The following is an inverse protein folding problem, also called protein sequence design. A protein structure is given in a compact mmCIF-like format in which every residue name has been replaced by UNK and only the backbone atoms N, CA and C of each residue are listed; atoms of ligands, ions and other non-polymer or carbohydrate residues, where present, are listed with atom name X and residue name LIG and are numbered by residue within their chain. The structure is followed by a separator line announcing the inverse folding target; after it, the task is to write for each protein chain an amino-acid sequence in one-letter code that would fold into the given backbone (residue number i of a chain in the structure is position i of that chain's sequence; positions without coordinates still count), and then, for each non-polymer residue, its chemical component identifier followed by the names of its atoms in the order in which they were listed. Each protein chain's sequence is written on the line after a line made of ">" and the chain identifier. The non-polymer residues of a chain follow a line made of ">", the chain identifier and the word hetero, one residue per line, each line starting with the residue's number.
data_IF_505693500121
#
_entry.id   IF_505693500121
#
_cell.length_a   1.000
_cell.length_b   1.000
_cell.length_c   1.000
_cell.angle_alpha   90.00
_cell.angle_beta   90.00
_cell.angle_gamma   90.00
#
_symmetry.space_group_name_H-M   'P 1'
#
loop_
_entity.id
_entity.type
_entity.pdbx_description
1 polymer ?
#
# COMPACT_ATOMS: atom_id res chain seq x y z
N UNK A 1 -1.54 -30.55 -2.36
CA UNK A 1 -1.45 -29.65 -1.49
C UNK A 1 -2.33 -28.57 -1.66
N UNK A 2 -3.28 -28.43 -0.70
CA UNK A 2 -4.57 -27.10 -0.40
C UNK A 2 -3.83 -26.18 -0.14
N UNK A 3 -3.63 -25.63 -1.09
CA UNK A 3 -3.47 -24.13 -0.68
C UNK A 3 -5.35 -23.42 -0.63
N UNK A 4 -5.16 -23.20 1.02
CA UNK A 4 -6.31 -22.41 1.37
C UNK A 4 -6.40 -21.31 0.41
N UNK A 5 -7.67 -21.68 -0.44
CA UNK A 5 -8.39 -20.71 -1.79
C UNK A 5 -9.26 -20.14 -0.74
N UNK A 6 -9.18 -19.52 0.11
CA UNK A 6 -9.88 -17.65 0.74
C UNK A 6 -8.68 -16.88 0.65
N UNK A 7 -8.48 -15.26 -0.05
CA UNK A 7 -7.46 -14.39 -0.10
C UNK A 7 -7.83 -13.65 0.72
N UNK A 8 -9.06 -13.68 1.18
CA UNK A 8 -9.22 -13.05 2.82
C UNK A 8 -10.08 -13.32 3.78
N UNK A 9 -9.47 -13.27 4.87
CA UNK A 9 -9.44 -13.78 5.94
C UNK A 9 -10.69 -12.48 7.03
N UNK A 10 -12.01 -12.78 6.96
CA UNK A 10 -12.34 -12.14 8.37
C UNK A 10 -12.24 -12.62 9.52
N UNK A 11 -12.17 -11.90 10.69
CA UNK A 11 -11.53 -12.40 11.72
C UNK A 11 -13.30 -12.16 12.21
N UNK A 12 -13.70 -12.93 13.24
CA UNK A 12 -15.15 -12.57 13.60
C UNK A 12 -14.59 -12.06 15.33
N UNK A 13 -13.54 -11.67 15.98
CA UNK A 13 -13.15 -10.26 16.43
C UNK A 13 -11.91 -9.68 16.09
N UNK A 14 -11.68 -8.35 16.26
CA UNK A 14 -10.83 -7.78 15.88
C UNK A 14 -9.37 -8.57 16.22
N UNK A 15 -8.05 -9.64 16.37
CA UNK A 15 -6.84 -9.57 16.95
C UNK A 15 -5.44 -8.83 16.49
N UNK A 16 -4.83 -8.99 17.44
CA UNK A 16 -3.59 -8.26 16.87
C UNK A 16 -2.53 -8.69 15.60
N UNK A 17 -2.04 -7.56 15.32
CA UNK A 17 -1.28 -7.85 14.05
C UNK A 17 -0.17 -9.00 13.75
N UNK A 18 0.14 -9.32 15.18
CA UNK A 18 1.41 -10.15 15.24
C UNK A 18 0.43 -11.77 15.16
N UNK A 19 -0.59 -11.80 16.28
CA UNK A 19 -1.49 -12.87 15.70
C UNK A 19 -2.14 -13.33 14.27
N UNK A 20 -2.67 -12.35 13.43
CA UNK A 20 -2.74 -12.19 12.24
C UNK A 20 -1.63 -12.72 11.62
N UNK A 21 -0.19 -11.90 11.20
CA UNK A 21 0.10 -12.50 10.46
C UNK A 21 1.03 -14.07 11.00
N UNK A 22 0.90 -14.17 12.29
CA UNK A 22 1.33 -15.62 12.77
C UNK A 22 -0.01 -16.76 12.21
N UNK A 23 -1.04 -16.69 12.38
CA UNK A 23 -1.77 -17.20 11.54
C UNK A 23 -1.47 -17.64 9.88
N UNK A 24 -1.14 -16.15 9.47
CA UNK A 24 -0.94 -16.67 7.64
C UNK A 24 0.56 -17.55 7.74
N UNK A 25 1.27 -17.10 8.51
CA UNK A 25 2.50 -18.11 8.67
C UNK A 25 1.97 -19.53 8.78
N UNK A 26 1.31 -19.90 9.43
CA UNK A 26 0.98 -20.98 9.63
C UNK A 26 -0.03 -21.49 9.07
N UNK A 27 -0.28 -21.40 8.06
CA UNK A 27 -1.61 -21.18 6.62
C UNK A 27 -0.66 -22.10 5.60
N UNK A 28 1.23 -21.44 5.59
CA UNK A 28 1.79 -21.79 4.54
C UNK A 28 2.04 -20.71 4.05
N UNK A 29 2.19 -19.46 3.61
CA UNK A 29 2.67 -18.47 3.52
C UNK A 29 3.46 -17.77 4.16
N UNK A 30 5.08 -18.01 4.34
CA UNK A 30 6.26 -17.85 4.82
C UNK A 30 6.58 -16.42 4.83
N UNK A 31 6.28 -15.68 3.49
CA UNK A 31 6.70 -14.62 3.71
C UNK A 31 6.19 -13.61 4.76
N UNK A 32 4.89 -13.86 5.30
CA UNK A 32 4.83 -13.44 6.42
C UNK A 32 5.28 -13.39 7.57
N UNK A 33 6.69 -13.95 7.73
CA UNK A 33 7.82 -14.56 8.83
C UNK A 33 8.58 -13.33 8.75
N UNK A 34 8.45 -12.89 7.92
CA UNK A 34 9.59 -11.71 7.45
C UNK A 34 9.02 -10.40 8.29
N UNK A 35 7.78 -10.46 8.67
CA UNK A 35 7.01 -8.92 9.17
C UNK A 35 7.20 -9.35 10.69
N UNK A 36 7.44 -10.60 11.25
CA UNK A 36 6.34 -10.94 12.12
C UNK A 36 7.49 -10.59 13.39
N UNK A 37 8.59 -10.69 13.31
CA UNK A 37 9.98 -10.05 14.08
C UNK A 37 9.91 -8.74 14.10
N UNK A 38 10.10 -7.92 13.13
CA UNK A 38 9.79 -6.58 13.24
C UNK A 38 8.72 -5.82 13.87
N UNK A 39 7.55 -6.70 13.49
CA UNK A 39 6.33 -6.32 14.17
C UNK A 39 6.49 -6.25 15.93
N UNK A 40 6.68 -7.45 16.22
CA UNK A 40 6.88 -7.55 17.51
C UNK A 40 7.65 -6.97 18.60
N UNK A 41 8.39 -6.16 17.54
CA UNK A 41 9.96 -5.35 18.30
C UNK A 41 9.37 -3.68 18.11
N UNK A 42 8.41 -3.38 17.46
CA UNK A 42 7.54 -2.20 17.54
C UNK A 42 6.47 -2.23 18.57
N UNK A 43 6.42 -1.51 19.37
CA UNK A 43 5.66 -1.12 20.63
C UNK A 43 4.18 -0.69 19.87
N UNK A 44 4.40 0.28 18.94
CA UNK A 44 2.89 0.98 17.94
C UNK A 44 2.58 -0.11 17.03
N UNK A 45 3.41 -0.95 16.16
CA UNK A 45 2.78 -1.99 15.35
C UNK A 45 2.30 -3.46 16.48
N UNK A 46 2.79 -3.44 17.67
CA UNK A 46 2.37 -4.11 18.10
C UNK A 46 0.81 -4.42 18.76
N UNK A 47 1.10 -3.25 19.21
CA UNK A 47 -0.40 -2.92 19.76
C UNK A 47 -1.61 -2.95 18.92
N UNK A 48 -0.90 -3.19 17.21
CA UNK A 48 -2.59 -2.86 16.32
C UNK A 48 -2.99 -3.90 16.35
N UNK A 49 -4.70 -3.75 16.19
CA UNK A 49 -5.47 -4.74 16.31
C UNK A 49 -5.71 -4.87 14.45
N UNK A 50 -6.22 -5.90 14.25
CA UNK A 50 -6.76 -6.01 12.48
C UNK A 50 -8.28 -7.25 12.45
N UNK A 51 -9.07 -6.60 11.79
CA UNK A 51 -10.11 -7.28 11.50
C UNK A 51 -10.46 -8.14 10.45
N UNK A 52 -9.17 -7.99 9.38
CA UNK A 52 -9.17 -8.64 7.85
C UNK A 52 -7.85 -8.87 7.40
N UNK A 53 -7.52 -9.90 7.11
CA UNK A 53 -6.49 -10.20 5.91
C UNK A 53 -7.21 -9.98 4.69
N UNK A 54 -6.70 -8.80 3.80
CA UNK A 54 -7.45 -8.15 2.79
C UNK A 54 -5.94 -9.07 1.63
N UNK A 55 -5.01 -8.86 1.48
CA UNK A 55 -4.02 -9.51 0.53
C UNK A 55 -2.66 -9.38 0.08
N UNK A 56 -2.09 -10.45 -0.35
CA UNK A 56 -0.28 -10.34 -0.58
C UNK A 56 -0.30 -9.99 -1.68
N UNK A 57 0.79 -9.12 -2.15
CA UNK A 57 1.61 -8.59 -3.19
C UNK A 57 3.30 -9.48 -3.02
N UNK A 58 3.78 -9.29 -3.76
CA UNK A 58 4.94 -9.08 -4.20
C UNK A 58 5.82 -9.28 -2.92
N UNK A 59 5.68 -7.82 -2.33
CA UNK A 59 6.68 -7.52 -1.46
C UNK A 59 5.82 -6.69 -0.27
N UNK A 60 4.69 -7.10 -0.28
CA UNK A 60 3.71 -6.36 0.76
C UNK A 60 2.32 -7.09 1.06
N UNK A 61 2.04 -7.49 2.33
CA UNK A 61 0.75 -7.93 3.02
C UNK A 61 0.06 -6.92 3.70
N UNK A 62 -1.47 -6.71 3.23
CA UNK A 62 -2.17 -5.75 3.68
C UNK A 62 -3.30 -6.25 4.52
N UNK A 63 -3.93 -5.19 5.47
CA UNK A 63 -4.73 -5.61 6.79
C UNK A 63 -5.78 -4.65 6.31
N UNK A 64 -7.49 -4.78 6.76
CA UNK A 64 -8.12 -3.86 7.52
C UNK A 64 -7.95 -3.82 8.75
N UNK A 65 -7.41 -2.46 9.52
CA UNK A 65 -7.22 -2.35 11.05
C UNK A 65 -8.96 -2.52 11.83
N UNK A 66 -8.69 -2.80 13.25
CA UNK A 66 -9.91 -2.25 13.39
C UNK A 66 -10.84 -1.35 13.58
N UNK A 67 -10.30 0.05 13.53
CA UNK A 67 -10.50 1.24 12.92
C UNK A 67 -11.26 1.44 11.75
N UNK A 68 -10.99 0.18 10.68
CA UNK A 68 -11.09 0.79 9.31
C UNK A 68 -10.41 1.29 8.27
N UNK A 69 -9.02 1.68 8.72
CA UNK A 69 -8.20 1.71 7.73
C UNK A 69 -7.36 0.46 7.46
N UNK A 70 -6.50 0.66 6.04
CA UNK A 70 -5.63 0.27 5.66
C UNK A 70 -4.48 0.11 6.04
N UNK A 71 -4.01 -1.26 6.67
CA UNK A 71 -2.56 -1.65 6.95
C UNK A 71 -1.87 -1.88 6.09
N UNK A 72 -1.05 -1.66 5.14
CA UNK A 72 0.19 -2.35 4.09
C UNK A 72 1.54 -2.25 5.34
N UNK A 73 1.84 -3.70 4.74
CA UNK A 73 3.34 -3.79 5.73
C UNK A 73 3.87 -4.01 4.16
N UNK A 74 5.46 -3.30 4.18
CA UNK A 74 5.93 -3.52 2.75
C UNK A 74 7.19 -4.09 2.88
N UNK A 75 8.25 -5.05 2.41
CA UNK A 75 9.44 -5.25 2.55
C UNK A 75 10.39 -3.73 1.41
N UNK A 76 11.17 -3.03 2.18
CA UNK A 76 11.42 -1.57 1.38
C UNK A 76 10.46 -0.51 1.07
N UNK A 77 10.96 0.26 0.59
CA UNK A 77 9.51 1.38 0.45
C UNK A 77 8.95 1.19 -0.82
N UNK A 78 7.67 1.35 -0.71
CA UNK A 78 6.27 1.42 -1.17
C UNK A 78 6.51 2.34 -2.77
N UNK A 79 6.83 3.77 -1.89
CA UNK A 79 7.56 4.89 -3.57
C UNK A 79 8.85 4.94 -3.61
N UNK A 80 8.94 4.15 -5.63
CA UNK A 80 9.95 4.46 -6.11
C UNK A 80 11.05 5.42 -6.35
N UNK A 81 12.14 5.02 -5.86
CA UNK A 81 13.09 6.13 -5.68
C UNK A 81 12.54 7.35 -5.04
N UNK A 82 12.42 7.08 -3.59
CA UNK A 82 11.67 8.15 -2.63
C UNK A 82 10.55 9.18 -3.25
N UNK A 83 10.07 9.03 -4.58
CA UNK A 83 9.18 9.92 -4.77
C UNK A 83 7.82 10.61 -3.97
N UNK A 84 7.53 11.76 -4.22
CA UNK A 84 6.53 12.23 -2.72
C UNK A 84 5.40 11.36 -3.33
N UNK A 85 4.49 11.17 -1.79
CA UNK A 85 3.22 11.18 -2.19
C UNK A 85 2.47 12.43 -3.07
N UNK A 86 1.48 11.88 -4.07
CA UNK A 86 1.04 12.73 -4.71
C UNK A 86 -0.68 12.37 -4.47
N UNK A 87 -1.26 13.70 -5.61
CA UNK A 87 -3.05 13.50 -5.18
C UNK A 87 -3.92 12.58 -5.83
N UNK A 88 -2.94 11.97 -6.82
CA UNK A 88 -3.64 10.43 -7.36
C UNK A 88 -2.82 9.29 -6.76
N UNK A 89 -2.43 9.04 -6.04
CA UNK A 89 -1.77 8.10 -5.07
C UNK A 89 -3.16 8.08 -3.81
N UNK A 90 -3.50 6.65 -2.96
CA UNK A 90 -3.98 6.71 -2.04
C UNK A 90 -3.74 7.53 -0.69
N UNK A 91 -4.30 8.09 -0.28
CA UNK A 91 -4.62 9.09 1.14
C UNK A 91 -3.59 7.91 1.99
N UNK A 92 -2.37 8.80 2.58
CA UNK A 92 -1.39 7.97 3.74
C UNK A 92 -2.01 9.17 4.95
N UNK A 93 -2.13 8.20 6.00
CA UNK A 93 -2.64 8.93 7.29
C UNK A 93 -1.51 9.11 8.09
N UNK A 94 -0.75 7.84 7.72
CA UNK A 94 0.31 7.12 8.94
C UNK A 94 1.41 6.75 7.89
N UNK A 95 2.61 6.57 8.28
CA UNK A 95 3.98 5.89 7.94
C UNK A 95 4.95 5.64 9.00
N UNK A 96 5.83 4.92 8.23
CA UNK A 96 7.18 4.57 9.21
C UNK A 96 7.89 3.11 8.68
N UNK A 97 8.92 2.70 9.66
CA UNK A 97 9.67 2.04 9.25
C UNK A 97 10.57 1.19 10.27
N UNK A 98 11.09 0.19 10.20
CA UNK A 98 11.72 -0.70 11.18
C UNK A 98 12.25 -1.30 10.93
N UNK A 99 13.87 -1.14 10.59
CA UNK A 99 14.59 -2.07 9.80
C UNK A 99 14.32 -1.32 7.61
N UNK A 100 14.28 -2.44 7.11
CA UNK A 100 13.98 -2.43 5.91
C UNK A 100 12.35 -2.76 6.08
N UNK A 101 11.42 -3.16 6.76
CA UNK A 101 9.97 -3.05 6.81
C UNK A 101 9.11 -1.72 7.04
N UNK A 102 8.89 -1.43 5.85
CA UNK A 102 7.82 -0.15 6.06
C UNK A 102 6.69 -0.43 6.20
N UNK A 103 5.96 0.21 7.20
CA UNK A 103 4.32 0.73 6.87
C UNK A 103 3.35 1.42 6.91
N UNK A 104 2.78 1.06 6.14
CA UNK A 104 1.47 2.88 5.73
C UNK A 104 0.20 2.24 6.20
N UNK A 105 -0.57 3.11 6.79
CA UNK A 105 -1.80 3.04 7.63
C UNK A 105 -2.45 4.05 6.59
N UNK A 106 -3.63 3.77 5.05
CA UNK A 106 -4.06 4.29 3.94
C UNK A 106 -5.35 4.47 4.08
N UNK A 107 -6.03 5.31 3.64
CA UNK A 107 -7.78 5.39 3.42
C UNK A 107 -7.87 4.08 3.01
N UNK A 108 -9.12 3.53 3.45
CA UNK A 108 -10.15 2.41 2.63
C UNK A 108 -10.93 2.89 1.16
N UNK A 109 -10.55 2.57 0.52
CA UNK A 109 -10.95 2.54 -0.60
C UNK A 109 -11.82 1.36 -1.27
N UNK A 110 -12.67 1.57 -2.19
CA UNK A 110 -13.47 0.76 -2.47
C UNK A 110 -13.66 0.50 -3.88
N UNK A 111 -13.67 -1.14 -4.62
CA UNK A 111 -13.46 -1.17 -5.73
C UNK A 111 -14.58 -1.59 -6.17
N UNK A 112 -16.03 -2.02 -5.99
CA UNK A 112 -17.00 -2.36 -6.59
C UNK A 112 -17.88 -1.42 -7.62
N UNK A 113 -17.84 -1.90 -8.59
CA UNK A 113 -17.91 -1.50 -9.77
C UNK A 113 -17.31 -0.22 -10.60
N UNK A 114 -16.28 -0.24 -10.27
CA UNK A 114 -14.68 0.21 -11.34
C UNK A 114 -15.12 -0.44 -12.56
N UNK A 115 -14.45 0.68 -13.56
CA UNK A 115 -14.09 0.52 -15.22
C UNK A 115 -13.21 0.78 -15.51
N UNK A 116 -12.65 0.23 -16.95
CA UNK A 116 -11.71 0.76 -17.24
C UNK A 116 -11.38 1.99 -17.70
N UNK A 117 -12.43 2.95 -17.74
CA UNK A 117 -12.57 4.36 -17.54
C UNK A 117 -11.60 4.91 -16.68
N UNK A 118 -12.15 4.33 -15.37
CA UNK A 118 -11.27 5.03 -14.06
C UNK A 118 -9.61 4.67 -14.58
N UNK A 119 -9.30 3.53 -14.84
CA UNK A 119 -7.93 3.22 -15.03
C UNK A 119 -7.48 4.39 -16.04
N UNK A 120 -8.20 4.29 -17.00
CA UNK A 120 -8.03 5.72 -17.57
C UNK A 120 -7.54 7.13 -17.26
N UNK A 121 -8.10 7.54 -16.38
CA UNK A 121 -8.56 8.60 -15.34
C UNK A 121 -7.38 9.13 -14.79
N UNK A 122 -6.70 6.89 -13.94
CA UNK A 122 -5.85 7.93 -12.88
C UNK A 122 -4.92 7.75 -13.68
N UNK A 123 -4.30 6.86 -14.54
CA UNK A 123 -3.45 6.98 -15.97
C UNK A 123 -3.28 8.10 -15.97
N UNK A 124 -4.24 9.31 -16.74
CA UNK A 124 -3.99 10.31 -17.11
C UNK A 124 -3.40 11.43 -15.87
N UNK A 125 -4.25 11.14 -14.77
CA UNK A 125 -4.02 12.16 -13.52
C UNK A 125 -1.90 12.34 -13.14
N UNK A 126 -1.78 10.22 -13.33
CA UNK A 126 -0.39 10.10 -12.97
C UNK A 126 0.66 10.57 -14.09
N UNK A 127 0.22 10.75 -15.45
CA UNK A 127 1.22 11.57 -16.58
C UNK A 127 0.95 12.97 -16.40
N UNK A 128 -0.17 13.50 -15.76
CA UNK A 128 -0.24 14.87 -15.34
C UNK A 128 0.71 15.50 -14.79
N UNK A 129 1.08 14.53 -13.53
CA UNK A 129 1.71 14.73 -12.26
C UNK A 129 3.60 14.53 -12.76
N UNK A 130 3.71 14.44 -14.48
CA UNK A 130 5.01 14.14 -15.06
C UNK A 130 5.55 12.80 -14.45
N UNK A 131 4.84 11.77 -14.08
CA UNK A 131 5.17 10.59 -13.72
C UNK A 131 4.70 9.55 -14.78
N UNK A 132 5.69 8.07 -15.40
CA UNK A 132 5.72 7.35 -15.68
C UNK A 132 4.55 6.43 -15.03
N UNK A 133 3.62 5.61 -16.13
CA UNK A 133 2.59 4.10 -15.82
C UNK A 133 3.33 2.89 -16.07
N UNK A 134 4.07 2.48 -14.89
CA UNK A 134 4.50 0.76 -14.57
C UNK A 134 3.02 -0.17 -14.23
N UNK A 135 3.12 -1.30 -14.94
CA UNK A 135 2.40 -2.52 -14.88
C UNK A 135 1.21 -2.18 -14.18
N UNK A 136 0.04 -1.23 -15.12
CA UNK A 136 -0.93 -0.41 -15.12
C UNK A 136 -1.27 -0.48 -16.66
N UNK A 137 -1.69 -1.25 -17.08
CA UNK A 137 -2.47 -1.61 -18.16
C UNK A 137 -3.82 -1.44 -17.86
N UNK A 138 -4.68 -1.03 -19.18
CA UNK A 138 -5.91 -0.23 -19.41
C UNK A 138 -6.85 -1.29 -18.70
N UNK A 139 -6.64 -2.69 -18.39
CA UNK A 139 -7.64 -3.65 -17.45
C UNK A 139 -6.89 -3.90 -15.63
N UNK A 140 -6.58 -3.18 -15.36
CA UNK A 140 -5.81 -2.64 -14.01
C UNK A 140 -6.76 -2.01 -12.81
N UNK A 141 -7.98 -2.15 -13.11
CA UNK A 141 -9.02 -2.06 -12.11
C UNK A 141 -8.61 -2.54 -10.83
N UNK A 142 -8.01 -3.71 -10.38
CA UNK A 142 -7.59 -4.00 -9.14
C UNK A 142 -6.27 -2.82 -8.81
N UNK A 143 -5.81 -2.17 -9.22
CA UNK A 143 -4.54 -1.19 -8.77
C UNK A 143 -5.52 0.26 -8.39
N UNK A 144 -6.47 0.12 -8.87
CA UNK A 144 -7.57 1.71 -8.25
C UNK A 144 -8.18 1.37 -7.40
N UNK A 145 -8.73 2.32 -7.18
CA UNK A 145 -9.73 2.39 -5.73
C UNK A 145 -10.86 4.13 -5.29
N UNK A 146 -12.60 3.88 -5.32
CA UNK A 146 -12.57 5.18 -5.11
C UNK A 146 -12.63 4.85 -3.50
N UNK A 147 -12.69 6.25 -3.36
CA UNK A 147 -12.78 6.71 -1.95
C UNK A 147 -14.55 6.99 -1.47
N UNK A 148 -14.78 7.26 -0.15
CA UNK A 148 -16.07 7.41 0.06
C UNK A 148 -17.02 8.83 -0.83
N UNK A 149 -16.13 9.39 -0.59
CA UNK A 149 -16.09 10.83 -1.40
C UNK A 149 -16.07 10.71 -2.92
N UNK A 150 -16.13 9.60 -3.77
CA UNK A 150 -15.91 9.20 -5.16
C UNK A 150 -14.66 9.63 -5.57
N UNK A 151 -13.85 10.27 -5.25
CA UNK A 151 -12.27 10.10 -5.63
C UNK A 151 -12.04 9.19 -5.99
N UNK A 152 -11.12 9.19 -6.80
CA UNK A 152 -9.87 7.98 -7.88
C UNK A 152 -8.79 8.06 -7.52
N UNK A 153 -7.95 6.90 -7.00
CA UNK A 153 -6.67 6.37 -6.42
C UNK A 153 -5.96 5.63 -6.88
N UNK A 154 -4.83 5.69 -6.79
CA UNK A 154 -3.90 4.58 -7.45
C UNK A 154 -4.00 3.67 -5.60
N UNK A 155 -3.53 2.36 -6.11
CA UNK A 155 -3.52 1.48 -4.43
C UNK A 155 -1.76 1.14 -4.70
N UNK A 156 -1.22 0.59 -5.10
CA UNK A 156 -0.36 0.53 -5.84
C UNK A 156 0.91 1.74 -6.01
N UNK A 157 1.41 2.50 -5.24
CA UNK A 157 2.53 3.60 -5.53
C UNK A 157 3.40 3.14 -6.56
N UNK A 158 4.00 1.63 -6.50
CA UNK A 158 4.53 1.14 -7.50
C UNK A 158 4.72 1.59 -8.77
N UNK A 159 3.02 1.67 -9.43
CA UNK A 159 3.06 1.51 -10.77
C UNK A 159 3.13 2.72 -11.23
N UNK A 160 3.14 4.19 -10.09
CA UNK A 160 4.02 5.32 -10.83
C UNK A 160 5.12 5.32 -10.73
N UNK A 161 6.21 6.17 -11.59
CA UNK A 161 7.55 6.05 -11.64
C UNK A 161 7.95 7.44 -11.95
N UNK A 162 9.12 7.72 -11.55
CA UNK A 162 9.78 8.87 -12.49
C UNK A 162 10.19 8.36 -13.54
N UNK A 163 10.37 9.14 -15.00
CA UNK A 163 10.57 8.77 -15.89
C UNK A 163 12.28 8.64 -16.34
N UNK A 164 12.88 9.03 -15.59
CA UNK A 164 14.18 9.14 -15.51
C UNK A 164 14.63 9.18 -14.45
N UNK A 165 16.11 9.03 -13.84
CA UNK A 165 16.65 9.27 -12.57
C UNK A 165 17.11 11.10 -12.24
N UNK A 166 16.96 11.82 -13.56
CA UNK A 166 17.34 12.75 -13.75
C UNK A 166 16.15 13.70 -13.39
N UNK A 167 14.65 13.39 -12.80
CA UNK A 167 13.56 13.75 -12.50
C UNK A 167 13.66 13.69 -11.05
N UNK A 168 14.07 12.45 -10.88
CA UNK A 168 14.05 12.01 -9.01
C UNK A 168 15.49 13.10 -8.05
N UNK A 169 16.20 13.32 -9.46
CA UNK A 169 17.35 14.46 -8.61
C UNK A 169 16.87 15.45 -8.43
N UNK A 170 16.30 16.32 -10.11
CA UNK A 170 15.89 17.36 -9.64
C UNK A 170 14.53 17.80 -8.85
N UNK A 171 13.59 16.99 -8.80
CA UNK A 171 12.88 17.25 -7.32
C UNK A 171 12.92 16.88 -6.21
N UNK A 172 14.50 16.41 -5.90
CA UNK A 172 15.09 16.45 -4.80
C UNK A 172 15.30 17.66 -4.40
N UNK A 173 16.23 18.03 -5.70
CA UNK A 173 16.69 19.41 -5.54
C UNK A 173 15.84 20.20 -5.09
N UNK A 174 14.46 20.71 -5.93
CA UNK A 174 13.19 21.36 -6.21
C UNK A 174 12.83 21.73 -4.44
N UNK A 175 12.41 20.33 -3.97
CA UNK A 175 11.84 20.14 -2.74
C UNK A 175 13.31 20.64 -1.26
N UNK A 176 14.66 20.89 -2.11
CA UNK A 176 15.80 21.42 -0.65
C UNK A 176 15.44 22.77 -1.11
N UNK A 177 15.23 23.78 -1.80
CA UNK A 177 14.97 24.64 -2.19
C UNK A 177 14.15 25.27 -1.92
N UNK A 178 12.83 24.77 -2.13
CA UNK A 178 11.58 25.60 -1.64
C UNK A 178 11.13 24.94 0.13
N UNK A 179 12.22 23.85 0.98
CA UNK A 179 11.58 23.74 2.16
C UNK A 179 12.62 25.30 3.06
N UNK A 180 13.43 25.91 1.86
CA UNK A 180 14.27 26.90 3.09
C UNK A 180 13.25 28.17 2.96
N UNK A 181 12.11 28.47 1.99
CA UNK A 181 11.10 29.29 2.05
C UNK A 181 9.78 28.98 2.73
#
# INVERSE_FOLDING_TARGET
>A
MKISNNPYETYPRPITLHKALSKISKNGDEFANVFIEKVSSDSFLASQNVKSYLNRGSAAIVFETSDGQILKLTEGRHFPLNRPHEGFDVPVYKKGHIGNIYYYFEEKLYQHGLSDVFVKEVKKSIREKGYRTFDINDNAIHQIGLSKEGKLYLLDSECARYKTVFHALFDKIKRFVFKKF
#
